data_IF_322415223055
#
_entry.id   IF_322415223055
#
_cell.length_a   1.000
_cell.length_b   1.000
_cell.length_c   1.000
_cell.angle_alpha   90.00
_cell.angle_beta   90.00
_cell.angle_gamma   90.00
#
_symmetry.space_group_name_H-M   'P 1'
#
loop_
_entity.id
_entity.type
_entity.pdbx_description
1 polymer ?
#
# COMPACT_ATOMS: atom_id res chain seq x y z
N UNK A 1 -0.75 -9.70 58.78
CA UNK A 1 -0.43 -11.34 58.89
C UNK A 1 -1.51 -12.08 57.74
N UNK A 2 -1.27 -12.82 57.79
CA UNK A 2 -2.05 -13.81 56.00
C UNK A 2 -3.12 -13.26 55.79
N UNK A 3 -3.85 -13.00 54.49
CA UNK A 3 -4.52 -13.32 53.70
C UNK A 3 -4.70 -14.84 52.31
N UNK A 4 -4.32 -16.10 52.86
CA UNK A 4 -4.83 -17.14 51.74
C UNK A 4 -6.06 -16.20 51.17
N UNK A 5 -5.81 -16.63 49.77
CA UNK A 5 -5.44 -18.15 48.85
C UNK A 5 -6.81 -18.28 48.25
N UNK A 6 -7.57 -17.93 47.98
CA UNK A 6 -9.37 -18.37 47.36
C UNK A 6 -9.51 -17.45 45.80
N UNK A 7 -8.75 -17.93 44.64
CA UNK A 7 -9.29 -17.37 44.00
C UNK A 7 -9.00 -18.11 42.80
N UNK A 8 -8.59 -19.45 42.53
CA UNK A 8 -7.69 -20.22 41.48
C UNK A 8 -8.30 -21.64 41.12
N UNK A 9 -10.06 -21.56 41.61
CA UNK A 9 -10.45 -22.75 41.33
C UNK A 9 -11.89 -22.82 40.36
N UNK A 10 -11.75 -21.67 39.46
CA UNK A 10 -12.41 -22.16 37.95
C UNK A 10 -12.55 -22.24 36.73
N UNK A 11 -11.35 -22.64 36.98
CA UNK A 11 -11.14 -23.26 35.42
C UNK A 11 -10.99 -24.87 35.27
N UNK A 12 -11.00 -25.93 35.57
CA UNK A 12 -10.51 -27.33 35.68
C UNK A 12 -12.18 -27.78 35.78
N UNK A 13 -13.31 -27.87 34.85
CA UNK A 13 -14.04 -28.94 34.71
C UNK A 13 -14.53 -28.68 33.19
N UNK A 14 -13.98 -28.77 32.43
CA UNK A 14 -14.74 -29.79 31.13
C UNK A 14 -13.05 -30.07 29.87
N UNK A 15 -12.75 -30.95 30.57
CA UNK A 15 -11.79 -31.44 29.77
C UNK A 15 -12.68 -32.78 29.64
N UNK A 16 -13.18 -33.01 28.71
CA UNK A 16 -14.04 -34.47 28.43
C UNK A 16 -14.99 -34.34 27.18
N UNK A 17 -14.25 -35.14 25.77
CA UNK A 17 -14.99 -35.44 25.17
C UNK A 17 -15.66 -34.02 24.10
N UNK A 18 -14.61 -33.73 23.35
CA UNK A 18 -15.46 -33.32 21.47
C UNK A 18 -13.70 -32.67 20.82
N UNK A 19 -12.77 -34.01 20.72
CA UNK A 19 -11.51 -33.58 19.82
C UNK A 19 -11.15 -34.87 18.59
N UNK A 20 -12.29 -35.60 18.47
CA UNK A 20 -12.01 -36.40 17.50
C UNK A 20 -13.33 -36.52 16.48
N UNK A 21 -14.35 -35.80 16.46
CA UNK A 21 -15.27 -35.51 15.72
C UNK A 21 -15.15 -34.74 13.86
N UNK A 22 -14.34 -33.64 14.51
CA UNK A 22 -13.88 -32.78 13.48
C UNK A 22 -13.17 -32.57 12.51
N UNK A 23 -11.94 -33.97 13.23
CA UNK A 23 -10.65 -34.59 12.49
C UNK A 23 -11.55 -35.61 11.27
N UNK A 24 -12.24 -36.32 11.68
CA UNK A 24 -13.24 -37.24 10.34
C UNK A 24 -14.21 -36.66 9.67
N UNK A 25 -14.18 -35.48 9.90
CA UNK A 25 -15.20 -35.08 8.82
C UNK A 25 -14.17 -34.26 7.81
N UNK A 26 -13.54 -33.66 8.59
CA UNK A 26 -12.42 -32.92 7.53
C UNK A 26 -11.86 -34.12 6.65
N UNK A 27 -11.22 -35.39 7.10
CA UNK A 27 -10.48 -36.52 6.55
C UNK A 27 -12.21 -37.27 5.65
N UNK A 28 -13.02 -37.25 6.04
CA UNK A 28 -14.21 -37.71 4.81
C UNK A 28 -14.46 -36.63 3.87
N UNK A 29 -14.43 -35.44 4.06
CA UNK A 29 -14.55 -34.19 3.12
C UNK A 29 -13.42 -34.57 1.88
N UNK A 30 -12.13 -34.46 2.32
CA UNK A 30 -10.92 -34.26 1.83
C UNK A 30 -11.23 -36.07 0.81
N UNK A 31 -11.62 -37.13 1.40
CA UNK A 31 -11.41 -38.58 0.50
C UNK A 31 -12.93 -38.12 -0.14
N UNK A 32 -14.27 -37.93 0.18
CA UNK A 32 -15.23 -37.25 -0.65
C UNK A 32 -14.60 -36.14 -1.91
N UNK A 33 -13.75 -35.64 -1.88
CA UNK A 33 -13.40 -34.75 -3.19
C UNK A 33 -12.60 -35.56 -3.86
N UNK A 34 -11.58 -36.51 -3.08
CA UNK A 34 -10.67 -37.15 -4.07
C UNK A 34 -11.53 -38.55 -4.97
N UNK A 35 -12.61 -38.80 -4.65
CA UNK A 35 -13.47 -40.01 -4.99
C UNK A 35 -14.15 -39.07 -6.20
N UNK A 36 -14.97 -37.80 -5.64
CA UNK A 36 -15.50 -37.36 -7.03
C UNK A 36 -14.90 -36.43 -8.14
N UNK A 37 -13.50 -36.40 -8.00
CA UNK A 37 -12.39 -36.19 -8.85
C UNK A 37 -12.07 -37.32 -9.96
N UNK A 38 -12.17 -38.31 -9.54
CA UNK A 38 -11.79 -39.94 -9.72
C UNK A 38 -13.13 -40.94 -10.76
N UNK A 39 -14.01 -40.56 -10.69
CA UNK A 39 -15.44 -40.75 -11.54
C UNK A 39 -15.51 -39.47 -12.73
N UNK A 40 -14.77 -39.62 -13.40
CA UNK A 40 -14.51 -39.42 -14.60
C UNK A 40 -13.41 -38.85 -15.55
N UNK A 41 -13.43 -40.47 -16.33
CA UNK A 41 -11.64 -40.09 -17.09
C UNK A 41 -11.79 -38.98 -18.51
N UNK A 42 -11.19 -38.41 -18.12
CA UNK A 42 -10.55 -37.58 -19.08
C UNK A 42 -9.44 -36.28 -17.71
N UNK A 43 -8.28 -36.54 -17.31
CA UNK A 43 -7.43 -36.05 -16.81
C UNK A 43 -7.35 -34.63 -17.19
N UNK A 44 -7.82 -33.10 -17.38
CA UNK A 44 -7.82 -31.86 -17.88
C UNK A 44 -6.20 -31.70 -16.95
N UNK A 45 -4.93 -31.16 -17.61
CA UNK A 45 -3.86 -30.85 -17.51
C UNK A 45 -4.01 -29.75 -16.24
N UNK A 46 -3.43 -30.18 -15.07
CA UNK A 46 -3.35 -29.24 -13.93
C UNK A 46 -2.90 -27.95 -14.66
N UNK A 47 -3.09 -26.39 -14.36
CA UNK A 47 -3.34 -25.54 -15.38
C UNK A 47 -1.51 -25.03 -14.40
N UNK A 48 -0.70 -25.04 -15.15
CA UNK A 48 0.79 -24.67 -14.36
C UNK A 48 0.55 -23.47 -13.96
N UNK A 49 0.84 -23.38 -12.43
CA UNK A 49 1.19 -22.33 -11.84
C UNK A 49 2.15 -21.22 -12.52
N UNK A 50 1.76 -20.45 -13.13
CA UNK A 50 2.59 -19.57 -13.21
C UNK A 50 3.67 -18.65 -12.42
N UNK A 51 4.92 -18.85 -12.78
CA UNK A 51 5.51 -18.70 -11.60
C UNK A 51 5.52 -17.13 -11.68
N UNK A 52 4.90 -15.96 -10.54
CA UNK A 52 4.96 -14.07 -10.58
C UNK A 52 6.03 -13.89 -10.84
N UNK A 53 6.28 -13.46 -12.53
CA UNK A 53 7.11 -12.50 -13.14
C UNK A 53 7.44 -11.02 -12.07
N UNK A 54 8.14 -10.97 -10.88
CA UNK A 54 8.27 -10.06 -10.29
C UNK A 54 9.21 -9.33 -10.54
N UNK A 55 9.16 -8.42 -12.11
CA UNK A 55 10.38 -8.15 -12.81
C UNK A 55 10.45 -6.67 -11.45
N UNK A 56 11.29 -7.11 -10.64
CA UNK A 56 11.50 -5.54 -9.95
C UNK A 56 12.72 -4.59 -10.42
N UNK A 57 13.21 -4.68 -11.37
CA UNK A 57 14.20 -3.56 -11.86
C UNK A 57 12.76 -2.75 -12.76
N UNK A 58 11.90 -2.90 -13.31
CA UNK A 58 11.08 -2.48 -14.01
C UNK A 58 9.94 -1.33 -12.58
N UNK A 59 9.45 -2.12 -12.05
CA UNK A 59 9.17 -0.99 -10.82
C UNK A 59 10.17 -0.04 -10.03
N UNK A 60 11.46 -0.24 -9.89
CA UNK A 60 12.85 0.66 -9.70
C UNK A 60 12.41 1.79 -11.05
N UNK A 61 12.83 1.05 -11.90
CA UNK A 61 12.98 2.46 -13.07
C UNK A 61 11.68 3.46 -13.47
N UNK A 62 10.20 2.65 -13.03
CA UNK A 62 9.39 3.66 -13.21
C UNK A 62 9.22 4.38 -11.95
N UNK A 63 9.34 4.41 -10.73
CA UNK A 63 9.25 5.43 -9.45
C UNK A 63 10.58 6.38 -9.85
N UNK A 64 11.41 5.73 -10.30
CA UNK A 64 12.49 6.97 -10.84
C UNK A 64 12.32 7.96 -11.51
N UNK A 65 11.23 7.57 -12.73
CA UNK A 65 10.79 8.17 -13.73
C UNK A 65 9.60 9.18 -13.12
N UNK A 66 8.82 8.88 -12.52
CA UNK A 66 8.01 9.29 -11.91
C UNK A 66 8.29 10.48 -10.66
N UNK A 67 9.50 10.61 -9.90
CA UNK A 67 10.25 11.25 -9.22
C UNK A 67 10.65 12.54 -9.98
N UNK A 68 11.38 11.84 -11.27
CA UNK A 68 12.34 13.18 -12.37
C UNK A 68 11.46 13.66 -12.55
N UNK A 69 10.07 12.92 -13.08
CA UNK A 69 8.46 14.00 -13.85
C UNK A 69 8.61 15.22 -12.91
N UNK A 70 8.13 14.44 -11.52
CA UNK A 70 7.43 15.02 -10.52
C UNK A 70 9.12 16.70 -9.95
N UNK A 71 10.20 16.40 -9.96
CA UNK A 71 10.89 17.31 -9.79
C UNK A 71 10.71 18.72 -11.09
N UNK A 72 10.47 18.12 -12.26
CA UNK A 72 10.58 18.78 -13.69
C UNK A 72 9.12 19.96 -13.64
N UNK A 73 7.96 19.33 -12.75
CA UNK A 73 6.83 19.89 -12.63
C UNK A 73 7.05 20.93 -11.39
N UNK A 74 7.76 21.06 -10.48
CA UNK A 74 8.01 21.68 -9.62
C UNK A 74 9.08 22.88 -10.11
N UNK A 75 9.87 22.74 -11.20
CA UNK A 75 11.14 23.26 -11.71
C UNK A 75 9.84 24.34 -12.46
N UNK A 76 8.74 23.76 -12.79
CA UNK A 76 8.32 24.51 -14.26
C UNK A 76 7.35 25.35 -13.61
N UNK A 77 6.34 25.03 -12.72
CA UNK A 77 5.83 25.55 -11.03
C UNK A 77 7.23 26.97 -10.67
N UNK A 78 8.24 27.09 -10.60
CA UNK A 78 9.14 28.37 -9.75
C UNK A 78 9.45 28.74 -11.47
N UNK A 79 10.02 28.44 -12.22
CA UNK A 79 10.00 29.07 -13.37
C UNK A 79 8.42 30.20 -13.51
N UNK A 80 7.41 29.38 -13.64
CA UNK A 80 6.58 30.30 -13.85
C UNK A 80 5.93 31.24 -12.92
N UNK A 81 6.28 31.14 -11.44
CA UNK A 81 6.35 31.76 -10.77
C UNK A 81 7.08 33.18 -10.41
N UNK A 82 8.26 33.35 -10.97
CA UNK A 82 9.61 33.94 -11.55
C UNK A 82 9.07 34.77 -12.50
N UNK A 83 8.06 34.33 -13.46
CA UNK A 83 7.80 34.90 -14.89
C UNK A 83 7.30 36.42 -14.88
N UNK A 84 7.69 37.58 -15.06
CA UNK A 84 6.73 38.59 -15.07
C UNK A 84 5.04 39.05 -15.38
N UNK A 85 5.10 37.72 -16.20
CA UNK A 85 3.78 37.32 -16.60
C UNK A 85 2.78 36.33 -15.64
N UNK A 86 3.06 35.78 -15.12
CA UNK A 86 2.95 35.18 -14.15
C UNK A 86 1.66 34.81 -13.70
N UNK A 87 0.72 33.68 -14.53
CA UNK A 87 -0.83 33.95 -13.76
C UNK A 87 -1.39 33.24 -13.18
N UNK A 88 -1.34 33.36 -12.15
CA UNK A 88 -2.13 33.32 -10.60
C UNK A 88 -2.47 31.58 -10.45
N UNK A 89 -2.99 31.87 -11.22
CA UNK A 89 -4.53 30.64 -11.73
C UNK A 89 -4.23 29.19 -12.76
N UNK A 90 -2.99 29.62 -13.48
CA UNK A 90 -2.39 28.48 -14.24
C UNK A 90 -0.78 28.06 -13.03
N UNK A 91 -0.82 28.67 -12.49
CA UNK A 91 0.75 28.32 -10.93
C UNK A 91 0.07 27.98 -10.31
N UNK A 92 -1.53 28.13 -9.64
CA UNK A 92 -2.38 27.32 -8.50
C UNK A 92 -2.69 25.57 -9.81
N UNK A 93 -3.37 25.81 -10.65
CA UNK A 93 -3.08 24.27 -11.57
C UNK A 93 -1.78 24.00 -11.49
N UNK A 94 -1.16 23.97 -11.62
CA UNK A 94 0.32 23.23 -11.58
C UNK A 94 0.27 23.13 -10.23
N UNK A 95 0.52 23.72 -9.04
CA UNK A 95 0.78 22.94 -7.66
C UNK A 95 -0.26 22.12 -7.52
N UNK A 96 -1.87 22.15 -7.54
CA UNK A 96 -3.04 21.18 -7.74
C UNK A 96 -2.10 19.76 -8.35
N UNK A 97 -1.78 19.75 -9.42
CA UNK A 97 -1.62 18.74 -10.11
C UNK A 97 -0.39 18.18 -9.28
N UNK A 98 1.03 19.29 -9.10
CA UNK A 98 2.01 18.52 -8.64
C UNK A 98 2.01 17.52 -6.91
N UNK A 99 0.68 18.39 -5.80
CA UNK A 99 -0.03 17.72 -4.58
C UNK A 99 -0.50 16.52 -4.96
N UNK A 100 -1.29 16.51 -6.21
CA UNK A 100 -1.92 15.03 -6.46
C UNK A 100 -0.94 13.88 -6.25
N UNK A 101 0.46 14.34 -7.69
CA UNK A 101 1.13 13.39 -8.11
C UNK A 101 2.14 13.13 -7.23
N UNK A 102 3.03 13.95 -5.99
CA UNK A 102 2.83 13.99 -4.43
C UNK A 102 2.17 12.14 -3.83
N UNK A 103 1.24 12.71 -3.82
CA UNK A 103 0.23 11.91 -2.74
C UNK A 103 -0.08 10.50 -3.77
N UNK A 104 -0.31 10.32 -4.89
CA UNK A 104 -0.24 9.36 -5.92
C UNK A 104 1.31 8.67 -5.75
N UNK A 105 2.23 9.21 -5.79
CA UNK A 105 3.46 8.66 -5.74
C UNK A 105 4.13 7.50 -3.89
N UNK A 106 3.64 8.75 -3.23
CA UNK A 106 3.23 8.20 -1.48
C UNK A 106 2.29 6.87 -1.25
N UNK A 107 1.04 6.80 -1.64
CA UNK A 107 0.02 5.78 -1.80
C UNK A 107 0.66 4.92 -3.04
N UNK A 108 1.09 4.56 -3.87
CA UNK A 108 1.94 3.62 -4.21
C UNK A 108 2.54 2.63 -3.52
N UNK A 109 2.39 1.28 -4.14
CA UNK A 109 2.70 0.29 -3.39
C UNK A 109 4.48 0.14 -3.43
N UNK A 110 5.18 1.06 -4.32
CA UNK A 110 6.62 1.09 -4.40
C UNK A 110 6.98 2.02 -3.36
N UNK A 111 6.64 2.80 -2.71
CA UNK A 111 7.02 4.10 -1.62
C UNK A 111 7.43 3.46 -0.49
N UNK A 112 7.59 2.33 0.05
CA UNK A 112 7.11 1.51 1.04
C UNK A 112 8.73 0.94 1.10
N UNK A 113 9.16 0.29 -0.51
CA UNK A 113 10.30 0.16 -0.50
C UNK A 113 11.13 0.69 -1.32
N UNK A 114 11.16 1.80 -1.41
CA UNK A 114 11.99 3.13 -1.51
C UNK A 114 13.25 3.29 -0.51
N UNK A 115 14.08 4.23 -0.66
CA UNK A 115 15.19 4.13 0.68
C UNK A 115 14.72 5.56 1.08
N UNK A 116 15.17 5.71 2.45
CA UNK A 116 14.98 6.68 3.28
C UNK A 116 15.21 8.29 2.29
N UNK A 117 16.24 8.60 1.49
CA UNK A 117 16.25 9.70 1.16
C UNK A 117 15.18 10.34 0.05
N UNK A 118 14.95 9.09 -0.78
CA UNK A 118 13.73 9.48 -1.60
C UNK A 118 12.30 9.79 -1.24
N UNK A 119 12.04 8.92 -0.26
CA UNK A 119 11.01 9.47 1.10
C UNK A 119 11.05 10.34 1.56
N UNK A 120 12.16 11.26 1.99
CA UNK A 120 12.19 12.35 2.60
C UNK A 120 12.44 13.73 1.43
N UNK A 121 12.60 13.73 0.49
CA UNK A 121 12.47 14.79 -0.70
C UNK A 121 11.36 14.55 -1.51
N UNK A 122 10.01 13.70 -0.98
CA UNK A 122 9.00 13.63 -1.38
C UNK A 122 8.04 14.16 -0.15
N UNK A 123 8.78 13.65 0.92
CA UNK A 123 7.66 14.34 1.93
C UNK A 123 8.09 16.10 2.46
N UNK A 124 9.47 16.38 1.50
CA UNK A 124 9.60 17.94 1.76
C UNK A 124 8.85 18.31 0.31
N UNK A 125 8.66 17.44 -0.43
CA UNK A 125 7.88 18.56 -2.04
C UNK A 125 6.38 18.53 -1.16
N UNK A 126 5.67 17.54 -0.64
CA UNK A 126 4.15 17.54 0.12
C UNK A 126 4.21 18.68 1.29
N UNK A 127 4.92 19.07 1.91
CA UNK A 127 5.30 20.49 3.16
C UNK A 127 4.99 21.81 2.08
N UNK A 128 6.39 21.42 0.61
CA UNK A 128 7.03 22.76 0.61
C UNK A 128 5.26 22.84 -0.42
N UNK A 129 4.75 22.09 -1.09
CA UNK A 129 3.47 22.25 -2.09
C UNK A 129 2.57 22.80 -1.06
N UNK A 130 1.91 22.00 -0.01
CA UNK A 130 1.19 22.35 1.23
C UNK A 130 1.28 23.99 1.79
N UNK A 131 2.88 24.51 1.59
CA UNK A 131 2.83 25.77 2.12
C UNK A 131 2.26 26.90 0.85
N UNK A 132 3.14 26.10 0.06
CA UNK A 132 3.16 27.01 -1.18
C UNK A 132 1.08 27.07 -1.28
N UNK A 133 0.11 26.56 -1.61
CA UNK A 133 -1.14 26.94 -1.74
C UNK A 133 -1.85 27.57 -1.06
N UNK A 134 -1.27 27.33 0.55
CA UNK A 134 -1.84 28.69 1.51
C UNK A 134 -1.03 29.75 1.31
N UNK A 135 -0.05 30.15 0.42
CA UNK A 135 0.80 31.33 0.23
C UNK A 135 -0.21 31.75 -1.21
N UNK A 136 -0.44 31.09 -1.81
CA UNK A 136 -1.18 31.73 -2.55
C UNK A 136 -2.65 31.92 -2.38
N UNK A 137 -3.27 30.87 -1.88
CA UNK A 137 -5.08 31.58 -0.96
C UNK A 137 -4.95 32.70 -0.35
N UNK A 138 -3.55 32.87 0.17
CA UNK A 138 -3.56 34.30 1.47
C UNK A 138 -3.08 35.41 0.08
N UNK A 139 -2.80 35.20 -1.10
CA UNK A 139 -2.68 36.74 -2.04
C UNK A 139 -0.62 36.87 -1.48
N UNK A 140 -0.24 36.13 -0.95
CA UNK A 140 1.21 36.50 -0.84
C UNK A 140 2.03 36.80 -2.75
N UNK A 141 1.59 36.35 -3.46
CA UNK A 141 2.10 36.79 -4.69
C UNK A 141 1.96 37.64 -5.56
N UNK A 142 0.30 38.84 -5.37
CA UNK A 142 0.02 39.67 -5.82
C UNK A 142 0.87 40.96 -6.06
#
# INVERSE_FOLDING_TARGET
MKIKGEYQNHLIANQGKNKQQSKTDFAQFLEKELEESSSSAQAKPVSSITPLNLNLNNLKFNFMQEMDNLLNLWEDYTQKLNSEQANLKEIYGLLSTLKEKVQHLKNSGDYLNQPSPLKDILNELEVLTTTEEIKINRGDYT
#
